data_IF_525294482291
#
_entry.id   IF_525294482291
#
_cell.length_a   1.000
_cell.length_b   1.000
_cell.length_c   1.000
_cell.angle_alpha   90.00
_cell.angle_beta   90.00
_cell.angle_gamma   90.00
#
_symmetry.space_group_name_H-M   'P 1'
#
loop_
_entity.id
_entity.type
_entity.pdbx_description
1 polymer ?
#
# COMPACT_ATOMS: atom_id res chain seq x y z
N UNK A 1 -16.45 -58.21 24.55
CA UNK A 1 -15.24 -57.25 23.97
C UNK A 1 -13.98 -57.41 24.42
N UNK A 2 -13.28 -58.29 24.06
CA UNK A 2 -11.74 -58.31 24.38
C UNK A 2 -10.80 -57.61 24.58
N UNK A 3 -10.06 -57.15 25.64
CA UNK A 3 -9.19 -56.24 25.94
C UNK A 3 -8.16 -55.91 24.21
N UNK A 4 -7.90 -56.99 23.38
CA UNK A 4 -7.48 -56.63 22.32
C UNK A 4 -8.04 -55.58 21.34
N UNK A 5 -9.25 -55.47 21.53
CA UNK A 5 -10.55 -55.05 20.32
C UNK A 5 -10.46 -53.72 20.88
N UNK A 6 -10.37 -53.27 22.23
CA UNK A 6 -10.16 -52.29 22.96
C UNK A 6 -8.89 -51.52 22.36
N UNK A 7 -7.67 -52.07 22.40
CA UNK A 7 -6.49 -50.98 21.93
C UNK A 7 -6.82 -51.17 20.33
N UNK A 8 -6.96 -52.08 19.44
CA UNK A 8 -6.95 -51.89 18.35
C UNK A 8 -7.83 -50.72 17.91
N UNK A 9 -9.15 -50.32 18.40
CA UNK A 9 -9.98 -49.40 18.46
C UNK A 9 -9.07 -47.66 18.62
N UNK A 10 -8.80 -48.04 20.04
CA UNK A 10 -7.46 -46.68 20.49
C UNK A 10 -6.33 -46.88 19.68
N UNK A 11 -5.81 -47.43 19.21
CA UNK A 11 -4.85 -47.54 17.99
C UNK A 11 -5.48 -46.73 16.68
N UNK A 12 -6.35 -46.84 16.39
CA UNK A 12 -7.10 -46.13 14.64
C UNK A 12 -7.50 -44.66 15.31
N UNK A 13 -8.39 -44.45 16.47
CA UNK A 13 -8.56 -43.26 16.85
C UNK A 13 -7.16 -42.40 17.03
N UNK A 14 -6.17 -42.98 17.85
CA UNK A 14 -5.01 -41.80 17.48
C UNK A 14 -4.91 -41.98 16.26
N UNK A 15 -4.56 -42.59 15.59
CA UNK A 15 -3.89 -42.81 14.19
C UNK A 15 -4.96 -41.18 13.76
N UNK A 16 -5.85 -41.18 13.49
CA UNK A 16 -6.89 -40.22 12.95
C UNK A 16 -6.36 -38.62 13.64
N UNK A 17 -6.51 -38.74 15.23
CA UNK A 17 -6.27 -38.04 16.10
C UNK A 17 -5.07 -37.27 15.31
N UNK A 18 -3.62 -37.60 14.90
CA UNK A 18 -2.46 -37.80 14.75
C UNK A 18 -2.98 -37.10 12.95
N UNK A 19 -3.52 -37.47 12.06
CA UNK A 19 -3.72 -36.80 11.00
C UNK A 19 -4.15 -35.36 11.18
N UNK A 20 -5.55 -35.27 12.10
CA UNK A 20 -5.78 -34.34 12.14
C UNK A 20 -4.98 -33.21 12.68
N UNK A 21 -3.95 -33.36 13.97
CA UNK A 21 -3.64 -32.64 13.80
C UNK A 21 -2.02 -32.15 12.88
N UNK A 22 -1.70 -32.71 11.93
CA UNK A 22 -0.70 -32.88 10.55
C UNK A 22 -1.43 -31.91 9.98
N UNK A 23 -2.97 -31.73 10.04
CA UNK A 23 -3.85 -31.06 9.25
C UNK A 23 -3.71 -29.45 9.64
N UNK A 24 -4.14 -29.78 10.64
CA UNK A 24 -4.24 -28.64 11.18
C UNK A 24 -2.95 -27.57 11.42
N UNK A 25 -1.95 -28.14 11.43
CA UNK A 25 -0.22 -27.84 11.50
C UNK A 25 -0.11 -26.83 10.16
N UNK A 26 -0.50 -27.98 8.74
CA UNK A 26 -0.47 -27.67 7.50
C UNK A 26 -1.22 -26.39 7.71
N UNK A 27 -2.65 -26.21 8.18
CA UNK A 27 -3.69 -24.81 8.25
C UNK A 27 -2.79 -24.08 8.79
N UNK A 28 -2.37 -24.04 10.11
CA UNK A 28 -1.52 -22.99 10.30
C UNK A 28 -0.12 -21.93 9.48
N UNK A 29 0.25 -22.90 8.93
CA UNK A 29 1.51 -22.45 8.55
C UNK A 29 0.77 -21.69 6.78
N UNK A 30 -0.24 -22.47 6.26
CA UNK A 30 -0.88 -21.88 5.36
C UNK A 30 -1.53 -20.40 5.35
N UNK A 31 -1.98 -20.43 6.95
CA UNK A 31 -2.15 -18.66 7.08
C UNK A 31 -1.67 -17.72 7.62
N UNK A 32 -0.16 -18.50 8.05
CA UNK A 32 1.18 -17.54 8.21
C UNK A 32 1.49 -16.99 6.94
N UNK A 33 1.45 -18.25 5.79
CA UNK A 33 1.76 -17.91 4.33
C UNK A 33 0.48 -16.61 4.10
N UNK A 34 -0.40 -16.41 4.30
CA UNK A 34 -1.68 -15.56 3.47
C UNK A 34 -1.30 -14.63 4.08
N UNK A 35 -1.28 -14.44 5.51
CA UNK A 35 -0.91 -13.16 6.63
C UNK A 35 0.65 -12.37 5.86
N UNK A 36 1.60 -12.93 5.58
CA UNK A 36 2.83 -12.16 4.62
C UNK A 36 2.34 -11.65 3.49
N UNK A 37 1.54 -12.68 2.41
CA UNK A 37 0.86 -12.25 1.39
C UNK A 37 -0.16 -10.98 1.44
N UNK A 38 -1.03 -11.01 2.40
CA UNK A 38 -1.68 -9.72 2.56
C UNK A 38 -0.84 -8.48 2.73
N UNK A 39 0.23 -8.88 3.63
CA UNK A 39 1.16 -7.25 4.01
C UNK A 39 1.58 -6.88 2.94
N UNK A 40 2.31 -7.79 2.04
CA UNK A 40 2.64 -7.30 0.64
C UNK A 40 1.72 -6.69 -0.04
N UNK A 41 0.43 -7.18 -0.16
CA UNK A 41 -0.77 -6.53 -0.89
C UNK A 41 -1.25 -5.20 -0.23
N UNK A 42 -1.29 -5.18 1.13
CA UNK A 42 -1.41 -3.51 1.76
C UNK A 42 -0.20 -2.89 1.70
N UNK A 43 0.74 -3.02 1.54
CA UNK A 43 1.63 -2.43 1.05
C UNK A 43 2.08 -1.66 -0.44
N UNK A 44 1.67 -2.82 -1.26
CA UNK A 44 1.51 -2.36 -2.77
C UNK A 44 -0.08 -1.64 -2.92
N UNK A 45 -0.81 -1.93 -2.22
CA UNK A 45 -1.88 -0.06 -2.48
C UNK A 45 -1.17 0.82 -1.47
N UNK A 46 -0.62 0.96 -0.62
CA UNK A 46 -0.14 2.19 -0.55
C UNK A 46 0.78 2.63 -1.29
N UNK A 47 1.55 1.99 -2.05
CA UNK A 47 2.56 2.30 -2.71
C UNK A 47 1.56 3.15 -4.28
N UNK A 48 0.76 2.35 -4.38
CA UNK A 48 0.22 2.67 -5.43
C UNK A 48 -0.98 3.96 -5.41
N UNK A 49 -1.60 4.29 -4.11
CA UNK A 49 -1.91 5.41 -3.40
C UNK A 49 -1.31 6.54 -3.35
N UNK A 50 -0.04 6.32 -3.05
CA UNK A 50 1.05 7.15 -3.14
C UNK A 50 0.96 8.23 -4.44
N UNK A 51 1.48 7.23 -5.32
CA UNK A 51 1.66 7.46 -7.17
C UNK A 51 0.17 7.96 -7.46
N UNK A 52 -0.86 7.48 -7.05
CA UNK A 52 -2.55 8.26 -7.35
C UNK A 52 -2.65 9.83 -6.68
N UNK A 53 -1.68 9.86 -5.78
CA UNK A 53 -2.02 11.17 -5.48
C UNK A 53 -1.10 12.16 -5.91
N UNK A 54 0.24 11.46 -6.03
CA UNK A 54 1.19 12.62 -7.25
C UNK A 54 0.61 12.68 -8.02
N UNK A 55 0.11 11.75 -9.15
CA UNK A 55 -0.56 12.36 -10.43
C UNK A 55 -1.99 13.23 -10.30
N UNK A 56 -2.73 13.04 -9.01
CA UNK A 56 -3.75 14.12 -8.80
C UNK A 56 -3.22 15.21 -8.78
N UNK A 57 -2.24 15.69 -8.11
CA UNK A 57 -1.26 16.81 -7.54
C UNK A 57 -0.70 17.26 -9.16
N UNK A 58 -0.22 16.37 -9.60
CA UNK A 58 0.53 16.97 -11.54
C UNK A 58 -1.16 17.38 -12.53
N UNK A 59 -1.98 16.56 -12.12
CA UNK A 59 -3.07 17.07 -13.26
C UNK A 59 -3.37 18.02 -12.90
N UNK A 60 -3.47 18.51 -11.31
CA UNK A 60 -3.93 19.74 -11.17
C UNK A 60 -3.33 21.17 -10.89
N UNK A 61 -2.13 20.81 -11.22
CA UNK A 61 -0.52 21.71 -11.87
C UNK A 61 -1.01 22.15 -12.56
N UNK A 62 -1.07 21.18 -13.84
CA UNK A 62 -1.34 21.93 -15.20
C UNK A 62 -2.57 21.88 -15.83
N UNK A 63 -3.55 21.49 -14.90
CA UNK A 63 -4.80 22.31 -15.06
C UNK A 63 -5.05 24.03 -14.82
N UNK A 64 -4.51 24.19 -13.81
CA UNK A 64 -3.96 25.49 -13.01
C UNK A 64 -3.51 26.45 -14.16
N UNK A 65 -2.22 25.61 -14.64
CA UNK A 65 -1.40 26.28 -15.84
C UNK A 65 -1.62 26.24 -16.49
N UNK A 66 -2.50 25.63 -17.36
CA UNK A 66 -2.96 25.57 -18.73
C UNK A 66 -4.17 26.55 -18.73
N UNK A 67 -5.20 26.93 -17.11
CA UNK A 67 -6.30 28.73 -17.08
C UNK A 67 -5.35 29.61 -16.90
N UNK A 68 -4.04 29.73 -16.17
CA UNK A 68 -3.55 30.69 -16.44
C UNK A 68 -3.15 31.72 -17.25
N UNK A 69 -2.35 30.27 -18.49
CA UNK A 69 -1.88 30.89 -19.87
C UNK A 69 -3.10 31.15 -20.78
N UNK A 70 -4.38 31.53 -20.16
CA UNK A 70 -5.61 31.23 -21.10
C UNK A 70 -6.32 32.63 -20.20
N UNK A 71 -6.17 32.52 -19.02
CA UNK A 71 -6.09 34.28 -18.72
C UNK A 71 -5.05 35.39 -19.06
N UNK A 72 -4.41 35.15 -19.31
CA UNK A 72 -3.08 36.07 -19.93
C UNK A 72 -2.82 36.00 -20.93
N UNK A 73 -2.97 36.95 -22.40
CA UNK A 73 -2.58 37.29 -23.05
C UNK A 73 -1.07 37.75 -23.84
N UNK A 74 -0.68 37.02 -24.31
CA UNK A 74 1.02 37.96 -25.07
C UNK A 74 1.08 39.72 -24.45
N UNK A 75 0.21 40.37 -25.21
CA UNK A 75 -0.48 41.61 -24.31
C UNK A 75 -0.21 42.01 -23.38
N UNK A 76 -0.77 40.83 -22.10
CA UNK A 76 -0.43 41.51 -20.65
C UNK A 76 1.12 41.14 -20.12
N UNK A 77 1.58 40.60 -20.79
CA UNK A 77 3.27 41.00 -20.59
C UNK A 77 3.81 41.76 -21.06
N UNK A 78 2.99 42.49 -22.08
CA UNK A 78 3.93 43.70 -22.86
C UNK A 78 3.90 44.83 -21.85
N UNK A 79 3.11 44.51 -20.78
CA UNK A 79 2.86 45.98 -20.04
C UNK A 79 3.91 46.05 -19.04
N UNK A 80 4.82 47.02 -19.34
CA UNK A 80 6.15 47.08 -18.35
C UNK A 80 6.10 47.32 -17.12
N UNK A 81 4.93 48.02 -16.57
CA UNK A 81 5.00 48.83 -15.41
C UNK A 81 4.19 47.78 -14.38
N UNK A 82 3.27 46.59 -14.40
CA UNK A 82 2.78 45.78 -13.64
C UNK A 82 2.72 44.35 -14.73
N UNK A 83 3.97 43.39 -14.99
CA UNK A 83 3.37 41.95 -15.65
C UNK A 83 2.76 41.22 -14.72
N UNK A 84 2.33 40.50 -15.02
CA UNK A 84 1.68 39.34 -13.90
C UNK A 84 2.93 38.51 -13.80
N UNK A 85 3.36 38.50 -12.87
CA UNK A 85 4.03 37.51 -12.28
C UNK A 85 3.58 36.20 -11.70
N UNK A 86 4.14 34.64 -11.67
CA UNK A 86 4.03 33.62 -11.07
C UNK A 86 3.88 33.27 -9.43
N UNK A 87 3.39 33.12 -8.91
CA UNK A 87 3.47 32.91 -6.85
C UNK A 87 4.73 31.72 -6.86
N UNK A 88 5.61 32.82 -6.21
CA UNK A 88 6.72 32.78 -5.62
C UNK A 88 7.15 31.35 -5.02
N UNK A 89 6.05 30.47 -4.52
CA UNK A 89 6.40 30.33 -2.74
C UNK A 89 5.36 28.17 -3.40
N UNK A 90 6.73 27.26 -3.44
CA UNK A 90 6.63 26.75 -3.53
C UNK A 90 6.69 25.74 -2.51
N UNK A 91 6.39 24.38 -1.78
CA UNK A 91 6.50 23.73 -0.89
C UNK A 91 7.63 22.74 -1.44
N UNK A 92 8.70 22.90 -0.57
CA UNK A 92 9.58 21.64 -0.66
C UNK A 92 9.29 21.45 0.52
N UNK A 93 9.34 19.35 0.53
CA UNK A 93 9.83 18.82 1.69
C UNK A 93 11.05 19.41 1.61
N UNK A 94 12.04 19.60 3.12
CA UNK A 94 12.94 19.81 3.36
C UNK A 94 13.01 17.92 4.20
N UNK A 95 14.23 17.06 3.39
CA UNK A 95 14.42 15.76 4.08
C UNK A 95 15.15 16.41 6.21
N UNK A 96 14.31 15.78 6.19
CA UNK A 96 14.39 16.11 7.76
C UNK A 96 15.32 14.94 7.67
N UNK A 97 16.94 14.82 8.00
CA UNK A 97 18.12 13.94 8.04
C UNK A 97 17.58 13.64 9.72
N UNK A 98 17.18 12.69 9.93
CA UNK A 98 16.83 11.91 11.47
C UNK A 98 17.71 11.64 11.65
N UNK A 99 18.28 12.25 12.48
CA UNK A 99 19.71 11.72 13.39
C UNK A 99 19.69 10.43 14.20
N UNK A 100 20.84 9.83 13.82
CA UNK A 100 21.07 8.23 14.02
C UNK A 100 20.54 8.46 15.51
N UNK A 101 20.03 8.39 16.14
CA UNK A 101 20.04 7.26 17.71
C UNK A 101 19.32 5.82 18.04
#
# INVERSE_FOLDING_TARGET
MSLQQRIEEKKRELEHLSQIKELSLNLCNQLENLEAKLETLADGSEAVALVMSNWNHIIKSVSLASMSLTSYTEQSYENKEDPPLPETLVRLRIHDDVEEQ
#
